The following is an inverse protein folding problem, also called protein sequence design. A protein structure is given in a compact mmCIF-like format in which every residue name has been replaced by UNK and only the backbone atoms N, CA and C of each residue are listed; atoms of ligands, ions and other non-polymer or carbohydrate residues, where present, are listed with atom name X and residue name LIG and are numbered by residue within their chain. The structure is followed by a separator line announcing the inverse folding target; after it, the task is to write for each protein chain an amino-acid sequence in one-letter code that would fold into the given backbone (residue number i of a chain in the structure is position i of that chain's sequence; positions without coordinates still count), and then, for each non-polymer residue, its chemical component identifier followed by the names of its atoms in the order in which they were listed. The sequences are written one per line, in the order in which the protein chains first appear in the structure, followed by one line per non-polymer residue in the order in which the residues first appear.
data_IF_268134247616
#
_entry.id   IF_268134247616
#
_cell.length_a   1.000
_cell.length_b   1.000
_cell.length_c   1.000
_cell.angle_alpha   90.00
_cell.angle_beta   90.00
_cell.angle_gamma   90.00
#
_symmetry.space_group_name_H-M   'P 1'
#
loop_
_entity.id
_entity.type
_entity.pdbx_description
1 polymer ?
#
# COMPACT_ATOMS: atom_id res chain seq x y z
N UNK A 1 -50.79 -45.72 15.79
CA UNK A 1 -50.62 -44.83 14.55
C UNK A 1 -49.23 -43.99 14.70
N UNK A 2 -47.80 -44.66 14.19
CA UNK A 2 -46.49 -44.50 13.97
C UNK A 2 -46.77 -43.79 12.85
N UNK A 3 -46.60 -42.56 12.61
CA UNK A 3 -46.61 -41.58 11.57
C UNK A 3 -44.86 -41.53 11.31
N UNK A 4 -44.46 -42.31 10.14
CA UNK A 4 -43.44 -42.32 9.59
C UNK A 4 -42.70 -41.59 8.92
N UNK A 5 -42.43 -40.20 9.14
CA UNK A 5 -41.49 -39.40 8.65
C UNK A 5 -40.47 -39.44 7.79
N UNK A 6 -39.97 -39.97 6.41
CA UNK A 6 -39.13 -40.40 5.97
C UNK A 6 -37.85 -39.06 6.55
N UNK A 7 -36.68 -39.17 6.86
CA UNK A 7 -35.73 -38.59 7.68
C UNK A 7 -35.39 -37.82 6.23
N UNK A 8 -35.65 -36.24 6.68
CA UNK A 8 -35.27 -35.39 5.66
C UNK A 8 -33.66 -35.85 5.28
N UNK A 9 -33.29 -36.26 3.65
CA UNK A 9 -32.44 -36.34 3.22
C UNK A 9 -31.94 -35.15 3.03
N UNK A 10 -31.06 -34.41 3.56
CA UNK A 10 -30.36 -33.23 3.72
C UNK A 10 -29.00 -33.74 2.62
N UNK A 11 -29.48 -33.02 1.21
CA UNK A 11 -28.19 -33.01 0.17
C UNK A 11 -27.77 -31.88 0.36
N UNK A 12 -26.23 -31.97 0.93
CA UNK A 12 -24.90 -31.32 1.26
C UNK A 12 -24.56 -31.36 0.01
N UNK A 13 -24.56 -30.23 -1.00
CA UNK A 13 -23.55 -30.03 -2.18
C UNK A 13 -22.56 -28.92 -2.01
N UNK A 14 -21.42 -29.79 -1.30
CA UNK A 14 -19.81 -28.73 -1.46
C UNK A 14 -19.71 -28.58 -3.01
N UNK A 15 -19.99 -27.36 -3.23
CA UNK A 15 -19.23 -26.88 -4.89
C UNK A 15 -17.87 -26.15 -4.52
N UNK A 16 -16.40 -27.43 -5.04
CA UNK A 16 -15.32 -26.38 -4.88
C UNK A 16 -15.31 -26.16 -6.57
N UNK A 17 -14.69 -24.44 -6.49
CA UNK A 17 -14.87 -24.20 -6.94
C UNK A 17 -13.26 -23.17 -7.12
N UNK A 18 -12.56 -23.57 -8.39
CA UNK A 18 -11.16 -22.83 -8.45
C UNK A 18 -11.50 -21.47 -9.24
N UNK A 19 -11.10 -20.60 -8.01
CA UNK A 19 -11.16 -18.96 -8.80
C UNK A 19 -10.13 -18.78 -9.95
N UNK A 20 -9.49 -18.82 -11.11
CA UNK A 20 -8.88 -18.38 -11.60
C UNK A 20 -8.64 -16.74 -12.00
N UNK A 21 -7.26 -16.32 -11.50
CA UNK A 21 -6.93 -15.03 -11.30
C UNK A 21 -6.91 -13.96 -12.73
N UNK A 22 -7.52 -13.27 -12.45
CA UNK A 22 -7.13 -12.94 -14.22
C UNK A 22 -5.85 -12.21 -14.83
N UNK A 23 -5.68 -12.12 -15.69
CA UNK A 23 -4.37 -11.83 -16.47
C UNK A 23 -4.00 -10.03 -15.75
N UNK A 24 -3.26 -9.00 -16.43
CA UNK A 24 -2.97 -8.33 -16.18
C UNK A 24 -4.24 -7.69 -17.08
N UNK A 25 -4.62 -7.38 -18.24
CA UNK A 25 -5.00 -6.74 -19.50
C UNK A 25 -6.74 -7.46 -18.73
N UNK A 26 -6.95 -8.26 -18.72
CA UNK A 26 -8.46 -8.55 -17.68
C UNK A 26 -8.77 -7.88 -16.70
N UNK A 27 -7.94 -8.41 -16.01
CA UNK A 27 -7.43 -6.98 -14.81
C UNK A 27 -8.07 -5.23 -14.99
N UNK A 28 -7.22 -5.06 -15.85
CA UNK A 28 -7.10 -3.56 -16.50
C UNK A 28 -8.55 -2.73 -17.29
N UNK A 29 -9.32 -4.39 -17.72
CA UNK A 29 -10.39 -3.50 -17.78
C UNK A 29 -11.63 -3.99 -17.33
N UNK A 30 -11.28 -4.67 -16.50
CA UNK A 30 -12.04 -5.17 -14.80
C UNK A 30 -12.11 -3.68 -14.15
N UNK A 31 -11.11 -2.73 -13.63
CA UNK A 31 -10.92 -2.02 -13.18
C UNK A 31 -11.25 -0.83 -13.35
N UNK A 32 -11.73 -0.67 -15.04
CA UNK A 32 -12.74 0.24 -15.94
C UNK A 32 -14.20 0.15 -15.55
N UNK A 33 -14.73 -1.00 -15.37
CA UNK A 33 -16.01 -1.62 -15.38
C UNK A 33 -16.75 -2.13 -14.26
N UNK A 34 -16.03 -2.82 -13.61
CA UNK A 34 -15.66 -3.47 -12.08
C UNK A 34 -14.87 -3.89 -11.56
N UNK A 35 -14.48 -2.65 -10.75
CA UNK A 35 -13.45 -2.49 -9.81
C UNK A 35 -13.50 -3.08 -8.70
N UNK A 36 -14.72 -3.49 -7.89
CA UNK A 36 -15.34 -3.91 -7.12
C UNK A 36 -15.02 -6.01 -6.97
N UNK A 37 -14.86 -6.13 -8.55
CA UNK A 37 -14.79 -7.84 -8.59
C UNK A 37 -13.10 -8.29 -8.42
N UNK A 38 -12.27 -6.90 -8.21
CA UNK A 38 -10.79 -7.50 -8.36
C UNK A 38 -10.40 -7.68 -7.18
N UNK A 39 -9.76 -8.35 -6.91
CA UNK A 39 -8.97 -8.91 -5.37
C UNK A 39 -7.47 -7.76 -5.31
N UNK A 40 -7.05 -7.46 -3.90
CA UNK A 40 -6.23 -6.64 -3.76
C UNK A 40 -4.68 -7.21 -4.82
N UNK A 41 -4.73 -8.56 -4.95
CA UNK A 41 -3.64 -9.07 -5.39
C UNK A 41 -3.53 -8.38 -7.02
N UNK A 42 -4.95 -8.62 -7.60
CA UNK A 42 -5.21 -8.06 -9.00
C UNK A 42 -5.19 -7.05 -9.19
N UNK A 43 -5.12 -5.47 -8.00
CA UNK A 43 -4.94 -4.42 -8.27
C UNK A 43 -3.34 -3.91 -7.62
N UNK A 44 -2.71 -4.64 -7.55
CA UNK A 44 -1.34 -4.67 -7.28
C UNK A 44 -0.46 -5.54 -8.14
N UNK A 45 -1.21 -6.01 -9.19
CA UNK A 45 -0.79 -6.96 -10.08
C UNK A 45 -0.69 -5.86 -11.51
N UNK A 46 -1.90 -4.75 -11.57
CA UNK A 46 -2.12 -3.49 -12.44
C UNK A 46 -1.00 -2.43 -11.96
N UNK A 47 -1.18 -2.56 -10.54
CA UNK A 47 -0.17 -0.90 -10.00
C UNK A 47 1.25 -1.56 -10.37
N UNK A 48 1.81 -2.69 -10.21
CA UNK A 48 3.53 -2.96 -10.83
C UNK A 48 3.45 -2.94 -12.76
N UNK A 49 2.23 -2.23 -13.62
CA UNK A 49 2.04 -2.05 -14.77
C UNK A 49 2.34 -0.92 -15.12
N UNK A 50 2.81 0.11 -14.32
CA UNK A 50 2.46 1.50 -13.93
C UNK A 50 3.81 2.04 -13.58
N UNK A 51 4.80 3.07 -13.85
CA UNK A 51 5.76 4.14 -13.08
C UNK A 51 5.53 4.16 -11.82
N UNK A 52 6.17 4.12 -10.85
CA UNK A 52 5.75 4.76 -9.58
C UNK A 52 5.65 6.13 -9.57
N UNK A 53 4.51 6.56 -8.83
CA UNK A 53 3.96 8.14 -8.90
C UNK A 53 3.53 8.35 -9.66
N UNK A 54 3.40 7.82 -11.11
CA UNK A 54 2.44 8.33 -11.93
C UNK A 54 1.38 8.68 -12.03
N UNK A 55 0.51 9.56 -12.59
CA UNK A 55 -1.28 9.79 -12.45
C UNK A 55 -1.69 7.98 -12.40
N UNK A 56 -1.42 7.37 -13.13
CA UNK A 56 -2.32 6.38 -13.22
C UNK A 56 -1.72 5.20 -11.93
N UNK A 57 -0.42 5.43 -11.77
CA UNK A 57 -0.24 4.44 -9.99
C UNK A 57 -0.64 5.57 -8.99
N UNK A 58 -0.75 6.57 -8.78
CA UNK A 58 -1.61 7.40 -8.05
C UNK A 58 -3.05 7.14 -7.81
N UNK A 59 -3.68 7.36 -9.09
CA UNK A 59 -5.04 6.78 -9.22
C UNK A 59 -5.72 5.86 -8.86
N UNK A 60 -4.84 4.45 -9.07
CA UNK A 60 -4.88 2.91 -8.28
C UNK A 60 -4.96 2.76 -7.05
N UNK A 61 -3.90 3.28 -6.56
CA UNK A 61 -4.05 3.15 -4.86
C UNK A 61 -4.84 4.19 -4.70
N UNK A 62 -5.44 4.86 -5.14
CA UNK A 62 -6.28 6.60 -4.40
C UNK A 62 -7.71 5.30 -4.66
N UNK A 63 -8.13 4.75 -6.08
CA UNK A 63 -9.14 3.53 -5.86
C UNK A 63 -8.90 2.46 -5.12
N UNK A 64 -7.85 1.87 -5.06
CA UNK A 64 -7.84 0.62 -3.97
C UNK A 64 -8.14 1.41 -2.75
N UNK A 65 -7.72 2.15 -2.00
CA UNK A 65 -8.16 3.25 -0.80
C UNK A 65 -9.85 2.87 -0.69
N UNK A 66 -10.83 2.82 -1.44
CA UNK A 66 -12.43 3.07 -1.60
C UNK A 66 -12.47 1.39 -1.26
N UNK A 67 -11.85 0.78 -1.17
CA UNK A 67 -12.08 -0.56 -1.31
C UNK A 67 -11.75 -1.34 -0.37
N UNK A 68 -10.41 -1.45 -0.20
CA UNK A 68 -9.52 -1.25 0.86
C UNK A 68 -8.82 0.02 1.54
N UNK A 69 -9.45 0.40 2.88
CA UNK A 69 -9.42 1.68 3.35
C UNK A 69 -8.01 1.58 4.51
N UNK A 70 -7.85 0.44 5.01
CA UNK A 70 -6.69 0.24 5.77
C UNK A 70 -5.54 -0.58 5.35
N UNK A 71 -5.53 -0.59 3.67
CA UNK A 71 -4.51 -0.44 3.32
C UNK A 71 -3.27 0.03 3.00
N UNK A 72 -2.35 -0.72 4.30
CA UNK A 72 -0.69 0.25 4.83
C UNK A 72 0.31 0.65 3.26
N UNK A 73 0.13 -0.60 2.55
CA UNK A 73 1.12 -0.63 1.02
C UNK A 73 0.49 0.48 0.03
N UNK A 74 -0.82 0.93 0.09
CA UNK A 74 -1.64 2.31 -1.00
C UNK A 74 -1.59 3.36 -0.11
N UNK A 75 -1.79 3.57 1.23
CA UNK A 75 -1.50 4.57 1.95
C UNK A 75 0.41 4.81 2.10
N UNK A 76 1.35 4.15 1.90
CA UNK A 76 2.52 4.48 1.86
C UNK A 76 3.06 4.70 0.80
N UNK A 77 2.77 4.52 -0.42
CA UNK A 77 2.48 4.72 -1.64
C UNK A 77 2.07 5.80 -2.06
N UNK A 78 1.26 6.45 -1.75
CA UNK A 78 0.90 7.89 -2.22
C UNK A 78 1.30 8.76 -1.04
N UNK A 79 1.40 8.32 0.26
CA UNK A 79 2.99 9.35 0.96
C UNK A 79 3.92 9.70 0.10
N UNK A 80 4.36 8.86 -0.55
CA UNK A 80 5.72 8.53 -0.76
C UNK A 80 5.81 9.79 -2.20
N UNK A 81 4.65 9.27 -3.24
CA UNK A 81 4.19 10.46 -4.25
C UNK A 81 3.81 11.72 -3.84
N UNK A 82 3.40 11.55 -2.55
CA UNK A 82 3.01 13.07 -2.05
C UNK A 82 4.41 13.92 -1.74
N UNK A 83 5.13 13.56 -0.93
CA UNK A 83 6.05 13.45 -1.14
C UNK A 83 7.44 14.08 -1.92
N UNK A 84 7.19 13.10 -3.21
CA UNK A 84 8.27 14.11 -4.54
C UNK A 84 7.39 14.82 -5.09
N UNK A 85 6.15 14.84 -4.79
CA UNK A 85 5.70 15.98 -5.09
C UNK A 85 5.40 17.45 -4.40
N UNK A 86 6.39 17.42 -3.45
CA UNK A 86 6.43 18.24 -1.79
C UNK A 86 4.93 18.65 -1.17
N UNK A 87 4.04 17.90 -1.64
CA UNK A 87 2.78 17.66 -0.75
C UNK A 87 2.94 17.11 0.47
N UNK A 88 3.50 17.77 1.42
CA UNK A 88 3.70 17.09 3.11
C UNK A 88 2.66 17.31 3.58
N UNK A 89 1.44 18.20 3.26
CA UNK A 89 0.37 18.25 4.47
C UNK A 89 -0.51 16.15 3.54
N UNK A 90 -0.63 16.14 2.27
CA UNK A 90 -1.27 15.21 2.29
C UNK A 90 -0.05 13.73 2.71
N UNK A 91 1.04 13.83 2.43
CA UNK A 91 1.86 13.19 2.50
C UNK A 91 1.39 12.56 4.45
N UNK A 92 2.03 13.23 5.47
CA UNK A 92 1.04 13.51 6.24
C UNK A 92 -0.33 12.84 7.10
N UNK A 93 -1.19 12.87 6.04
CA UNK A 93 -2.35 12.47 6.36
C UNK A 93 -2.09 10.76 5.83
N UNK A 94 -1.68 10.00 5.09
CA UNK A 94 -1.52 8.98 4.44
C UNK A 94 -0.80 8.39 5.59
N UNK A 95 0.60 9.03 6.46
CA UNK A 95 1.71 8.23 6.87
C UNK A 95 0.69 8.30 8.56
N UNK A 96 0.00 8.99 8.96
CA UNK A 96 -0.43 8.76 9.95
C UNK A 96 -2.10 7.60 10.62
N UNK A 97 -1.75 7.51 9.05
CA UNK A 97 -3.29 6.06 9.09
C UNK A 97 -2.67 4.88 8.88
N UNK A 98 -0.87 4.95 8.86
CA UNK A 98 -0.50 3.78 8.48
C UNK A 98 0.57 2.67 9.82
N UNK A 99 0.07 1.47 10.01
CA UNK A 99 1.55 0.79 11.38
C UNK A 99 2.60 0.90 10.39
N UNK A 100 3.45 1.11 11.37
CA UNK A 100 4.97 1.48 11.49
C UNK A 100 5.77 0.25 10.64
N UNK A 101 6.21 0.29 9.38
CA UNK A 101 7.33 -0.43 8.69
C UNK A 101 8.41 0.40 8.36
N UNK A 102 9.07 -0.38 8.09
CA UNK A 102 10.52 0.13 7.44
C UNK A 102 10.49 1.18 6.19
N UNK A 103 9.28 0.64 5.25
CA UNK A 103 9.20 2.01 4.33
C UNK A 103 7.75 2.72 4.67
N UNK A 104 7.38 2.77 5.73
CA UNK A 104 6.53 4.33 6.37
C UNK A 104 7.24 4.96 7.27
N UNK A 105 8.61 4.37 7.95
CA UNK A 105 9.71 4.70 8.72
C UNK A 105 10.91 5.39 7.93
N UNK A 106 10.77 5.13 6.90
CA UNK A 106 11.78 6.24 5.89
C UNK A 106 11.03 7.10 5.25
N UNK A 107 9.35 7.17 4.73
CA UNK A 107 8.94 7.96 4.41
C UNK A 107 8.43 9.04 5.46
N UNK A 108 8.19 8.96 6.27
CA UNK A 108 7.97 9.49 7.84
C UNK A 108 9.42 10.48 7.47
N UNK A 109 10.83 10.09 7.48
CA UNK A 109 12.01 10.71 7.61
C UNK A 109 11.82 11.44 6.98
N UNK A 110 11.67 11.42 5.49
CA UNK A 110 11.77 12.63 4.23
C UNK A 110 10.27 13.61 4.30
N UNK A 111 9.39 13.30 5.03
CA UNK A 111 8.44 13.95 5.59
C UNK A 111 8.84 15.10 6.61
N UNK A 112 9.55 14.68 7.63
CA UNK A 112 10.34 15.45 8.80
C UNK A 112 11.38 16.25 8.23
N UNK A 113 12.27 15.69 7.14
CA UNK A 113 13.22 16.51 6.66
C UNK A 113 12.60 18.03 5.94
N UNK A 114 11.79 17.51 5.03
CA UNK A 114 11.55 18.51 4.34
C UNK A 114 10.13 19.32 5.29
N UNK A 115 10.45 19.47 6.67
CA UNK A 115 9.85 20.21 7.70
C UNK A 115 10.73 20.90 8.30
N UNK A 116 12.43 20.70 7.81
CA UNK A 116 13.24 21.60 8.67
C UNK A 116 13.21 20.69 9.67
N UNK A 117 12.90 19.12 10.41
CA UNK A 117 13.23 18.42 11.72
C UNK A 117 14.52 17.39 11.20
N UNK A 118 15.69 18.18 11.10
CA UNK A 118 17.02 17.14 10.65
C UNK A 118 16.82 15.93 11.52
N UNK A 119 16.95 16.28 13.02
CA UNK A 119 17.27 15.24 14.20
C UNK A 119 16.29 13.75 13.79
N UNK A 120 15.17 14.83 13.95
CA UNK A 120 14.01 13.22 13.46
C UNK A 120 14.39 12.82 12.76
N UNK A 121 14.43 13.25 11.64
CA UNK A 121 14.52 12.69 10.06
C UNK A 121 15.48 11.94 10.42
N UNK A 122 16.77 11.87 10.65
CA UNK A 122 17.94 10.36 10.67
C UNK A 122 17.57 10.17 11.57
N UNK A 123 16.72 10.29 12.84
CA UNK A 123 16.32 9.03 14.13
C UNK A 123 15.55 8.33 13.00
N UNK A 124 14.34 8.14 11.90
CA UNK A 124 13.40 7.50 11.16
C UNK A 124 14.32 6.98 10.51
N UNK A 125 15.23 7.12 9.79
CA UNK A 125 16.04 6.94 8.59
C UNK A 125 17.04 5.61 9.48
N UNK A 126 17.33 6.03 10.50
CA UNK A 126 18.63 4.80 11.31
C UNK A 126 17.21 3.75 11.80
N UNK A 127 16.41 3.90 11.83
CA UNK A 127 15.44 2.83 12.46
C UNK A 127 15.00 2.14 11.40
N UNK A 128 14.78 2.30 9.93
CA UNK A 128 14.41 2.17 8.86
C UNK A 128 15.44 1.19 8.55
N UNK A 129 16.48 1.58 8.39
CA UNK A 129 18.00 1.14 7.93
C UNK A 129 17.88 0.10 8.44
N UNK A 130 18.01 -0.21 10.11
CA UNK A 130 18.15 -1.47 10.72
C UNK A 130 17.26 -2.24 10.73
N UNK A 131 16.47 -2.03 10.35
CA UNK A 131 14.70 -3.43 9.79
C UNK A 131 15.16 -3.37 7.99
N UNK A 132 15.94 -2.90 7.36
CA UNK A 132 16.42 -3.20 6.11
C UNK A 132 15.78 -2.42 4.89
N UNK A 133 15.17 -1.53 5.16
CA UNK A 133 14.84 -0.37 4.17
C UNK A 133 16.24 0.07 3.83
N UNK A 134 16.53 -0.42 2.07
CA UNK A 134 17.70 -0.05 1.11
C UNK A 134 17.24 1.71 1.48
N UNK A 135 16.73 1.96 1.39
CA UNK A 135 16.54 3.64 0.58
C UNK A 135 16.90 4.66 1.56
N UNK A 136 16.71 4.06 3.15
CA UNK A 136 16.72 4.88 4.36
C UNK A 136 18.37 4.69 4.70
N UNK A 137 19.08 3.93 4.28
CA UNK A 137 20.68 3.66 3.92
C UNK A 137 21.41 4.84 3.16
N UNK A 138 20.69 5.50 1.87
CA UNK A 138 21.01 6.79 1.30
C UNK A 138 20.65 7.84 2.07
N UNK A 139 19.33 7.90 2.08
CA UNK A 139 18.60 9.18 2.96
C UNK A 139 19.62 9.71 4.76
N UNK A 140 20.23 8.17 5.08
CA UNK A 140 20.64 8.26 6.04
C UNK A 140 22.53 8.89 6.21
N UNK A 141 23.05 8.31 4.96
CA UNK A 141 24.44 9.08 4.10
C UNK A 141 23.73 10.11 3.95
N UNK A 142 22.87 10.48 3.23
CA UNK A 142 22.92 11.99 2.90
C UNK A 142 22.91 13.09 4.04
N UNK A 143 21.76 13.07 4.81
CA UNK A 143 21.76 13.57 5.85
C UNK A 143 22.69 13.81 7.00
N UNK A 144 23.59 12.67 7.19
CA UNK A 144 25.06 12.96 7.45
C UNK A 144 26.03 13.78 7.30
N UNK A 145 25.98 13.71 5.82
CA UNK A 145 26.86 14.68 5.15
C UNK A 145 26.21 15.98 5.14
N UNK A 146 25.16 16.54 5.25
CA UNK A 146 24.81 17.73 5.32
C UNK A 146 24.87 18.50 6.57
N UNK A 147 24.73 17.55 7.94
CA UNK A 147 24.92 17.90 9.56
C UNK A 147 26.48 18.15 9.78
N UNK A 148 27.49 17.25 9.00
CA UNK A 148 28.66 17.68 8.75
C UNK A 148 29.36 18.51 8.49
N UNK A 149 28.81 19.36 7.00
CA UNK A 149 29.12 20.79 7.17
C UNK A 149 28.60 21.89 7.25
N UNK A 150 27.63 21.91 8.50
CA UNK A 150 26.97 23.05 8.84
C UNK A 150 27.86 23.18 9.82
#
# INVERSE_FOLDING_TARGET
RDSLYPPLRRVVCDACYVVKPFTTEQAKQRLSTHPEQLSLNEMYLIARSYPPGSPQFNALFAEMLSYYPDNAVARNNLAASALESGDTQRARTCLQQVSSSPGVQNNLGVLLYQEGKVEEAKHCFEMACANGCREAAFNLQEIKHLMANQ
#
